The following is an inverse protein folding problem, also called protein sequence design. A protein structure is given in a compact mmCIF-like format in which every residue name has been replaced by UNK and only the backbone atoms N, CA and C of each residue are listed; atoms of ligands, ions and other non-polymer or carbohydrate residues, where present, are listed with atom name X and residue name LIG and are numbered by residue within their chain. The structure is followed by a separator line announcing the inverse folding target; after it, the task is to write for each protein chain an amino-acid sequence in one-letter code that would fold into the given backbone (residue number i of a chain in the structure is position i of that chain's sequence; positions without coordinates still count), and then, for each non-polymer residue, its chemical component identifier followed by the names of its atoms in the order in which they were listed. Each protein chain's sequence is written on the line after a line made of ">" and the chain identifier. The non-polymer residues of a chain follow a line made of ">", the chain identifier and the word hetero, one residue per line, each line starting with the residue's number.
data_IF_533783839260
#
_entry.id   IF_533783839260
#
_cell.length_a   1.000
_cell.length_b   1.000
_cell.length_c   1.000
_cell.angle_alpha   90.00
_cell.angle_beta   90.00
_cell.angle_gamma   90.00
#
_symmetry.space_group_name_H-M   'P 1'
#
loop_
_entity.id
_entity.type
_entity.pdbx_description
1 polymer ?
#
# COMPACT_ATOMS: atom_id res chain seq x y z
N UNK A 1 16.11 -1.38 -24.83
CA UNK A 1 15.57 -2.05 -25.08
C UNK A 1 15.79 -3.79 -24.93
N UNK A 2 15.11 -4.36 -24.46
CA UNK A 2 15.91 -5.79 -24.46
C UNK A 2 15.81 -6.94 -26.02
N UNK A 3 16.53 -7.65 -25.67
CA UNK A 3 16.81 -7.97 -26.84
C UNK A 3 16.14 -9.49 -26.36
N UNK A 4 15.44 -10.28 -27.53
CA UNK A 4 14.83 -11.65 -27.70
C UNK A 4 15.46 -12.52 -26.95
N UNK A 5 17.13 -12.73 -27.31
CA UNK A 5 17.45 -13.53 -26.93
C UNK A 5 17.87 -13.64 -25.95
N UNK A 6 17.25 -12.38 -24.57
CA UNK A 6 17.51 -12.44 -22.70
C UNK A 6 16.94 -13.19 -22.77
N UNK A 7 15.75 -13.59 -23.40
CA UNK A 7 15.11 -14.24 -22.51
C UNK A 7 14.78 -15.63 -23.08
N UNK A 8 14.89 -17.10 -21.95
CA UNK A 8 14.47 -18.03 -21.96
C UNK A 8 13.20 -18.55 -21.82
N UNK A 9 12.70 -19.14 -22.94
CA UNK A 9 10.47 -18.98 -23.00
C UNK A 9 11.10 -20.91 -23.65
N UNK A 10 10.22 -21.08 -22.88
CA UNK A 10 10.12 -22.69 -23.35
C UNK A 10 7.93 -22.62 -22.92
N UNK A 11 7.64 -24.01 -24.21
CA UNK A 11 6.38 -23.65 -24.04
C UNK A 11 5.01 -22.69 -23.28
N UNK A 12 5.63 -21.36 -24.09
CA UNK A 12 5.13 -20.26 -23.51
C UNK A 12 5.73 -19.66 -22.05
N UNK A 13 5.97 -20.23 -21.48
CA UNK A 13 6.31 -20.13 -20.35
C UNK A 13 8.19 -19.37 -20.26
N UNK A 14 8.42 -17.83 -19.82
CA UNK A 14 9.83 -17.42 -19.35
C UNK A 14 10.18 -17.81 -18.25
N UNK A 15 11.16 -19.34 -18.55
CA UNK A 15 11.75 -19.79 -17.63
C UNK A 15 12.91 -18.67 -16.72
N UNK A 16 13.89 -18.07 -17.43
CA UNK A 16 14.78 -17.12 -17.22
C UNK A 16 14.88 -15.86 -17.86
N UNK A 17 15.13 -14.73 -17.55
CA UNK A 17 15.45 -13.59 -18.07
C UNK A 17 17.64 -13.40 -18.03
N UNK A 18 18.37 -12.99 -18.92
CA UNK A 18 19.88 -13.43 -18.81
C UNK A 18 20.15 -11.75 -19.42
N UNK A 19 19.25 -10.92 -19.44
CA UNK A 19 19.52 -9.77 -19.97
C UNK A 19 20.36 -8.66 -18.57
N UNK A 20 20.77 -7.59 -18.71
CA UNK A 20 21.32 -6.66 -18.02
C UNK A 20 20.36 -5.90 -16.72
N UNK A 21 19.46 -6.19 -17.48
CA UNK A 21 18.13 -4.98 -16.87
C UNK A 21 17.89 -3.92 -17.07
N UNK A 22 17.39 -2.99 -16.10
CA UNK A 22 17.09 -1.53 -16.88
C UNK A 22 15.67 -1.89 -16.84
N UNK A 23 15.05 -1.16 -18.01
CA UNK A 23 13.48 -1.53 -18.77
C UNK A 23 13.36 -2.27 -19.25
N UNK A 24 12.39 -3.52 -18.75
CA UNK A 24 12.36 -4.56 -19.91
C UNK A 24 10.66 -4.76 -20.07
N UNK A 25 10.55 -4.82 -21.32
CA UNK A 25 9.42 -5.57 -22.15
C UNK A 25 9.43 -6.62 -22.24
N UNK A 26 8.47 -7.53 -21.79
CA UNK A 26 8.64 -9.26 -21.82
C UNK A 26 7.78 -9.59 -23.07
N UNK A 27 8.27 -10.43 -24.39
CA UNK A 27 8.12 -10.80 -25.36
C UNK A 27 6.73 -11.41 -25.68
N UNK A 28 5.68 -10.30 -26.43
CA UNK A 28 4.68 -11.35 -26.72
C UNK A 28 4.63 -12.83 -26.77
N UNK A 29 3.50 -13.46 -26.52
CA UNK A 29 3.19 -15.35 -26.51
C UNK A 29 3.74 -15.46 -25.19
N UNK A 30 4.28 -15.36 -24.52
CA UNK A 30 4.74 -15.33 -22.72
C UNK A 30 3.40 -15.53 -22.09
N UNK A 31 3.15 -16.83 -22.05
CA UNK A 31 1.60 -17.15 -20.73
C UNK A 31 1.76 -17.59 -19.70
N UNK A 32 3.02 -17.38 -19.04
CA UNK A 32 3.42 -17.12 -17.50
C UNK A 32 4.68 -16.94 -17.31
N UNK A 33 5.15 -16.36 -16.23
CA UNK A 33 6.25 -16.01 -15.41
C UNK A 33 6.85 -17.26 -14.50
N UNK A 34 7.98 -18.47 -15.09
CA UNK A 34 8.27 -19.14 -14.69
C UNK A 34 8.68 -18.62 -12.89
N UNK A 35 9.12 -19.40 -12.16
CA UNK A 35 9.48 -19.86 -10.71
C UNK A 35 10.96 -18.57 -10.93
N UNK A 36 11.62 -18.03 -10.34
CA UNK A 36 12.99 -17.25 -10.30
C UNK A 36 13.35 -16.50 -11.67
N UNK A 37 12.16 -16.41 -12.56
CA UNK A 37 12.90 -16.15 -13.93
C UNK A 37 13.68 -14.89 -13.85
N UNK A 38 13.11 -13.95 -12.77
CA UNK A 38 14.59 -12.94 -13.08
C UNK A 38 15.60 -12.43 -11.94
N UNK A 39 15.32 -13.99 -11.64
CA UNK A 39 16.86 -14.32 -10.43
C UNK A 39 18.34 -13.64 -10.88
N UNK A 40 18.84 -12.91 -10.20
CA UNK A 40 19.93 -12.36 -10.61
C UNK A 40 20.35 -11.05 -11.45
N UNK A 41 18.99 -10.52 -11.64
CA UNK A 41 18.74 -9.53 -11.98
C UNK A 41 18.73 -8.33 -11.33
N UNK A 42 19.89 -7.81 -10.65
CA UNK A 42 19.76 -6.71 -9.81
C UNK A 42 19.44 -5.05 -9.98
N UNK A 43 20.03 -4.85 -11.62
CA UNK A 43 19.72 -3.72 -12.35
C UNK A 43 18.58 -3.59 -13.03
N UNK A 44 17.61 -4.75 -12.41
CA UNK A 44 16.06 -4.16 -12.94
C UNK A 44 15.27 -3.41 -12.51
N UNK A 45 14.91 -2.33 -13.29
CA UNK A 45 14.02 -1.35 -13.10
C UNK A 45 12.40 -0.98 -13.19
N UNK A 46 12.05 -1.47 -14.37
CA UNK A 46 10.55 -1.34 -14.60
C UNK A 46 10.89 -2.51 -15.54
N UNK A 47 9.31 -3.67 -15.52
CA UNK A 47 9.08 -4.76 -16.22
C UNK A 47 7.38 -4.56 -16.46
N UNK A 48 7.22 -4.59 -17.97
CA UNK A 48 6.41 -4.67 -18.41
C UNK A 48 5.68 -5.62 -18.63
N UNK A 49 4.63 -6.84 -18.17
CA UNK A 49 4.08 -7.79 -18.63
C UNK A 49 3.06 -7.66 -19.61
N UNK A 50 3.40 -8.49 -20.92
CA UNK A 50 2.39 -8.64 -21.81
C UNK A 50 1.10 -8.84 -22.01
N UNK A 51 0.10 -8.65 -22.41
CA UNK A 51 -1.50 -9.19 -22.20
C UNK A 51 -1.14 -10.97 -22.86
N UNK A 52 -1.52 -11.89 -22.04
CA UNK A 52 -1.56 -13.27 -22.47
C UNK A 52 -0.78 -13.84 -21.20
N UNK A 53 -0.26 -13.49 -20.59
CA UNK A 53 0.50 -13.64 -19.45
C UNK A 53 -0.75 -14.65 -18.54
N UNK A 54 -1.18 -15.42 -17.80
CA UNK A 54 -2.02 -15.79 -17.00
C UNK A 54 -1.70 -16.25 -15.34
N UNK A 55 -0.19 -16.24 -15.02
CA UNK A 55 0.35 -16.29 -13.68
C UNK A 55 1.83 -15.56 -13.82
N UNK A 56 2.12 -15.08 -12.17
CA UNK A 56 3.77 -14.39 -12.01
C UNK A 56 4.06 -16.02 -11.30
N UNK A 57 4.73 -16.68 -10.82
CA UNK A 57 5.01 -18.14 -10.13
C UNK A 57 5.95 -17.89 -8.96
N UNK A 58 6.64 -18.43 -8.36
CA UNK A 58 6.98 -18.46 -7.20
C UNK A 58 8.60 -17.53 -7.50
N UNK A 59 8.81 -16.70 -6.25
CA UNK A 59 10.10 -15.81 -6.31
C UNK A 59 10.46 -15.32 -7.85
N UNK A 60 9.91 -15.14 -8.75
CA UNK A 60 9.56 -14.32 -9.90
C UNK A 60 10.27 -13.43 -10.17
N UNK A 61 10.00 -12.18 -8.82
CA UNK A 61 11.22 -10.79 -8.75
C UNK A 61 11.58 -10.96 -7.49
N UNK A 62 11.75 -11.81 -7.01
CA UNK A 62 12.52 -12.43 -5.42
C UNK A 62 13.59 -11.42 -5.43
N UNK A 63 13.84 -10.29 -4.58
CA UNK A 63 15.02 -9.84 -4.18
C UNK A 63 15.57 -8.74 -5.50
N UNK A 64 14.36 -7.70 -6.00
CA UNK A 64 14.76 -7.07 -7.32
C UNK A 64 14.68 -5.59 -6.33
N UNK A 65 15.29 -5.22 -5.69
CA UNK A 65 15.61 -4.03 -5.00
C UNK A 65 15.60 -2.59 -5.87
N UNK A 66 16.22 -3.14 -7.00
CA UNK A 66 15.87 -1.58 -7.70
C UNK A 66 15.00 -1.79 -8.52
N UNK A 67 14.34 -2.82 -8.76
CA UNK A 67 12.75 -2.71 -9.06
C UNK A 67 11.53 -1.40 -8.87
N UNK A 68 11.18 -0.71 -9.41
CA UNK A 68 10.32 0.54 -9.13
C UNK A 68 9.15 0.32 -9.63
N UNK A 69 8.76 0.17 -10.87
CA UNK A 69 7.33 -0.31 -11.64
C UNK A 69 7.29 -1.46 -12.06
N UNK A 70 6.34 -2.26 -11.95
CA UNK A 70 5.49 -3.30 -12.60
C UNK A 70 3.92 -3.17 -13.46
N UNK A 71 3.68 -3.18 -14.70
CA UNK A 71 2.81 -3.57 -15.08
C UNK A 71 2.62 -4.55 -15.58
N UNK A 72 1.61 -5.36 -14.75
CA UNK A 72 0.67 -6.25 -14.67
C UNK A 72 -0.67 -6.44 -15.50
N UNK A 73 -0.85 -7.15 -16.22
CA UNK A 73 -2.31 -6.65 -17.48
C UNK A 73 -2.94 -7.71 -16.42
N UNK A 74 -4.66 -7.53 -17.30
CA UNK A 74 -5.78 -8.02 -16.99
C UNK A 74 -5.97 -9.73 -16.66
N UNK A 75 -5.09 -10.04 -17.82
CA UNK A 75 -4.81 -11.61 -18.08
C UNK A 75 -4.60 -12.23 -16.82
N UNK A 76 -3.78 -11.29 -15.81
CA UNK A 76 -2.69 -12.52 -15.13
C UNK A 76 -4.03 -12.57 -13.73
N UNK A 77 -4.27 -14.07 -13.21
CA UNK A 77 -5.31 -14.45 -12.53
C UNK A 77 -4.42 -14.87 -11.16
N UNK A 78 -3.10 -15.22 -11.12
CA UNK A 78 -2.28 -15.39 -9.94
C UNK A 78 -0.82 -15.30 -10.06
N UNK A 79 -0.65 -14.67 -8.52
CA UNK A 79 0.35 -14.36 -8.32
C UNK A 79 1.46 -15.38 -7.07
N UNK A 80 2.66 -15.86 -7.12
CA UNK A 80 3.00 -16.92 -6.63
C UNK A 80 3.63 -16.32 -5.15
N UNK A 81 3.99 -17.36 -4.66
CA UNK A 81 4.83 -17.01 -3.23
C UNK A 81 6.15 -16.29 -3.33
N UNK A 82 6.57 -15.65 -2.48
CA UNK A 82 7.51 -14.39 -2.55
C UNK A 82 7.68 -14.15 -4.06
N UNK A 83 6.65 -13.45 -4.78
CA UNK A 83 6.38 -13.48 -6.28
C UNK A 83 7.45 -12.01 -6.70
N UNK A 84 7.26 -10.98 -5.47
CA UNK A 84 7.73 -9.52 -5.15
C UNK A 84 8.06 -9.19 -4.00
N UNK A 85 9.02 -10.26 -3.61
CA UNK A 85 9.61 -10.54 -1.84
C UNK A 85 11.03 -9.17 -1.42
N UNK A 86 11.09 -8.71 -0.90
CA UNK A 86 11.74 -7.74 -0.86
C UNK A 86 12.38 -7.08 -2.17
N UNK A 87 11.45 -6.33 -2.86
CA UNK A 87 11.65 -5.37 -4.30
C UNK A 87 11.00 -4.13 -3.39
N UNK A 88 12.21 -3.19 -2.84
CA UNK A 88 11.88 -2.49 -1.99
C UNK A 88 11.78 -0.89 -2.34
N UNK A 89 12.72 -1.23 -3.59
CA UNK A 89 12.22 0.48 -3.99
C UNK A 89 10.65 0.40 -5.13
N UNK A 90 9.92 -0.63 -4.83
CA UNK A 90 8.86 -0.74 -5.82
C UNK A 90 7.78 0.25 -5.37
N UNK A 91 7.84 1.51 -6.01
CA UNK A 91 6.45 2.96 -5.06
C UNK A 91 4.83 2.86 -5.86
N UNK A 92 4.79 1.31 -6.06
CA UNK A 92 3.60 0.96 -6.05
C UNK A 92 2.90 -0.16 -7.10
N UNK A 93 2.58 -0.61 -6.48
CA UNK A 93 1.96 -1.56 -7.44
C UNK A 93 0.02 -1.39 -7.27
N UNK A 94 -0.25 -1.85 -9.03
CA UNK A 94 -1.67 -1.71 -9.30
C UNK A 94 -1.65 -3.73 -9.62
N UNK A 95 -2.34 -4.43 -8.70
CA UNK A 95 -3.18 -5.80 -9.18
C UNK A 95 -4.25 -6.04 -9.73
N UNK A 96 -4.65 -6.21 -10.79
CA UNK A 96 -6.32 -5.71 -11.49
C UNK A 96 -7.17 -6.74 -10.84
N UNK A 97 -7.73 -6.55 -11.39
CA UNK A 97 -9.49 -7.51 -10.44
C UNK A 97 -9.37 -8.81 -10.75
N UNK A 98 -8.67 -9.26 -11.79
CA UNK A 98 -8.99 -10.52 -12.74
C UNK A 98 -8.10 -11.20 -11.75
N UNK A 99 -6.91 -10.82 -10.41
CA UNK A 99 -6.03 -11.66 -9.53
C UNK A 99 -6.88 -12.05 -8.48
N UNK A 100 -7.09 -13.41 -8.37
CA UNK A 100 -7.95 -14.58 -7.40
C UNK A 100 -6.91 -14.86 -6.42
N UNK A 101 -5.55 -14.95 -6.64
CA UNK A 101 -5.05 -15.51 -5.76
C UNK A 101 -3.28 -14.94 -5.54
N UNK A 102 -3.09 -14.95 -4.26
CA UNK A 102 -1.79 -14.41 -4.60
C UNK A 102 -0.99 -14.90 -2.89
N UNK A 103 0.01 -15.32 -3.27
CA UNK A 103 0.87 -16.03 -2.40
C UNK A 103 1.65 -15.79 -1.18
N UNK A 104 2.33 -16.60 -0.37
CA UNK A 104 2.28 -15.97 1.07
C UNK A 104 4.02 -15.42 0.51
N UNK A 105 3.97 -14.32 1.46
CA UNK A 105 4.64 -13.22 1.34
C UNK A 105 5.32 -12.62 0.31
N UNK A 106 3.90 -12.48 -0.79
CA UNK A 106 4.05 -11.56 -2.53
C UNK A 106 4.82 -10.68 -2.14
N UNK A 107 4.68 -9.52 -1.31
CA UNK A 107 5.16 -8.07 -0.74
C UNK A 107 5.72 -8.71 -0.18
N UNK A 108 6.11 -9.10 0.48
CA UNK A 108 7.20 -9.30 1.97
C UNK A 108 8.05 -8.16 1.59
N UNK A 109 8.89 -7.07 2.99
CA UNK A 109 9.85 -6.04 2.25
C UNK A 109 9.54 -5.28 1.98
N UNK A 110 8.41 -5.11 0.52
CA UNK A 110 7.90 -3.90 -0.25
C UNK A 110 7.66 -3.04 0.39
N UNK A 111 8.07 -1.77 0.74
CA UNK A 111 8.40 -0.58 1.15
C UNK A 111 7.12 0.46 0.38
N UNK A 112 6.59 -0.07 -0.55
CA UNK A 112 5.31 0.46 -1.21
C UNK A 112 4.46 1.43 -0.35
N UNK A 113 4.25 2.65 -0.91
CA UNK A 113 3.12 3.44 0.10
C UNK A 113 1.85 2.79 -0.62
N UNK A 114 2.01 2.80 -1.80
CA UNK A 114 0.46 2.95 -3.08
C UNK A 114 0.21 0.96 -3.50
N UNK A 115 0.04 0.14 -2.94
CA UNK A 115 -0.60 -0.97 -3.46
C UNK A 115 -2.05 -1.15 -3.37
N UNK A 116 -2.43 -1.43 -4.51
CA UNK A 116 -3.90 -1.51 -5.30
C UNK A 116 -4.20 -2.96 -5.29
N UNK A 117 -4.94 -3.79 -4.83
CA UNK A 117 -5.78 -5.29 -4.90
C UNK A 117 -6.88 -5.42 -4.65
N UNK A 118 -7.41 -6.29 -5.50
CA UNK A 118 -8.74 -7.24 -5.15
C UNK A 118 -8.93 -7.51 -3.67
N UNK A 119 -10.16 -7.14 -3.20
CA UNK A 119 -10.54 -7.63 -2.25
C UNK A 119 -10.55 -9.69 -2.57
N UNK A 120 -10.82 -10.19 -3.45
CA UNK A 120 -11.18 -11.58 -3.74
C UNK A 120 -9.60 -11.81 -3.46
N UNK A 121 -8.60 -11.27 -3.77
CA UNK A 121 -7.13 -11.90 -3.64
C UNK A 121 -6.59 -11.81 -2.11
N UNK A 122 -7.50 -11.21 -1.41
CA UNK A 122 -6.71 -11.30 0.10
C UNK A 122 -6.29 -12.24 0.69
N UNK A 123 -4.98 -12.02 1.41
CA UNK A 123 -4.71 -12.89 2.68
C UNK A 123 -4.12 -12.63 3.47
N UNK A 124 -3.75 -13.43 4.71
CA UNK A 124 -3.24 -12.74 6.01
C UNK A 124 -1.75 -13.19 5.61
N UNK A 125 -1.30 -13.44 4.84
CA UNK A 125 0.26 -13.84 4.31
C UNK A 125 1.27 -13.20 3.69
N UNK A 126 0.15 -12.40 2.64
CA UNK A 126 1.04 -11.60 1.55
C UNK A 126 1.49 -10.18 1.82
N UNK A 127 1.82 -10.21 2.83
CA UNK A 127 2.73 -9.18 3.61
C UNK A 127 3.84 -9.49 4.67
N UNK A 128 3.13 -11.01 4.84
CA UNK A 128 4.25 -11.80 6.00
C UNK A 128 4.17 -10.63 7.06
N UNK A 129 4.83 -11.17 8.56
CA UNK A 129 5.05 -11.24 9.92
C UNK A 129 6.02 -10.00 10.22
N UNK A 130 6.08 -8.96 9.16
CA UNK A 130 7.17 -7.81 9.41
C UNK A 130 6.44 -6.41 10.76
N UNK A 131 5.40 -6.49 10.50
CA UNK A 131 4.76 -5.56 11.38
C UNK A 131 4.47 -4.28 10.93
N UNK A 132 5.36 -4.00 9.58
CA UNK A 132 5.31 -2.46 9.35
C UNK A 132 4.06 -2.75 8.41
N UNK A 133 3.71 -0.54 8.87
CA UNK A 133 2.21 -0.14 8.63
C UNK A 133 2.15 -0.28 6.87
N UNK A 134 1.27 -0.93 6.16
CA UNK A 134 1.22 -0.98 5.18
C UNK A 134 -0.40 -0.12 4.37
N UNK A 135 -0.47 0.81 3.89
CA UNK A 135 -1.53 1.60 3.36
C UNK A 135 -1.35 1.04 2.29
N UNK A 136 -2.80 0.51 2.01
CA UNK A 136 -3.44 -0.23 0.61
C UNK A 136 -4.61 0.53 0.42
N UNK A 137 -4.91 -0.03 -1.33
CA UNK A 137 -6.53 0.44 -1.85
C UNK A 137 -6.89 -1.17 -2.24
N UNK A 138 -8.08 -0.96 -1.75
CA UNK A 138 -8.96 -2.59 -1.73
C UNK A 138 -9.85 -2.34 -3.06
N UNK A 139 -10.07 -3.02 -4.12
CA UNK A 139 -11.25 -3.03 -5.06
C UNK A 139 -12.11 -3.56 -4.58
N UNK A 140 -13.36 -3.80 -4.90
CA UNK A 140 -14.59 -4.39 -4.57
C UNK A 140 -15.40 -4.31 -5.97
N UNK A 141 -15.88 -5.60 -6.31
CA UNK A 141 -16.90 -5.60 -7.05
C UNK A 141 -18.40 -4.42 -6.94
N UNK A 142 -18.53 -3.69 -7.77
CA UNK A 142 -19.46 -2.62 -7.78
C UNK A 142 -19.68 -1.76 -6.59
N UNK A 143 -18.54 -1.62 -5.62
CA UNK A 143 -17.92 -0.15 -4.84
C UNK A 143 -16.91 0.06 -5.23
N UNK A 144 -16.98 1.53 -4.72
CA UNK A 144 -15.51 2.59 -4.78
C UNK A 144 -14.57 1.54 -3.68
N UNK A 145 -13.45 1.86 -4.61
CA UNK A 145 -11.87 1.72 -3.66
C UNK A 145 -11.97 2.06 -2.51
N UNK A 146 -11.67 1.24 -1.19
CA UNK A 146 -11.29 1.74 -0.22
C UNK A 146 -9.70 1.76 0.05
N UNK A 147 -9.53 2.99 0.80
CA UNK A 147 -7.65 3.16 1.40
C UNK A 147 -7.97 2.65 2.84
N UNK A 148 -6.85 1.53 3.10
CA UNK A 148 -6.65 0.88 4.63
C UNK A 148 -5.95 0.94 4.99
N UNK A 149 -5.38 0.85 6.36
CA UNK A 149 -4.17 0.22 6.86
C UNK A 149 -4.21 -0.86 7.16
N UNK A 150 -3.23 -1.98 6.83
CA UNK A 150 -3.83 -3.47 7.41
C UNK A 150 -2.98 -3.27 8.75
N UNK A 151 -3.55 -4.07 9.81
CA UNK A 151 -3.52 -4.24 11.13
C UNK A 151 -3.11 -6.06 11.09
N UNK A 152 -1.92 -6.41 11.95
CA UNK A 152 -1.70 -7.37 11.69
C UNK A 152 -1.68 -7.89 13.44
N UNK A 153 -2.53 -9.37 13.82
CA UNK A 153 -2.23 -10.04 15.17
C UNK A 153 -1.35 -11.21 14.75
N UNK A 154 -0.57 -11.51 15.84
CA UNK A 154 0.23 -12.54 16.07
C UNK A 154 -0.29 -12.94 17.65
N UNK A 155 -0.94 -14.45 17.10
CA UNK A 155 -0.93 -15.34 17.84
C UNK A 155 0.43 -16.12 18.35
N UNK A 156 0.00 -17.07 19.93
CA UNK A 156 1.07 -17.78 21.00
C UNK A 156 1.27 -19.02 20.28
N UNK A 157 0.46 -19.25 18.85
CA UNK A 157 0.84 -20.66 18.39
C UNK A 157 1.26 -20.77 16.59
N UNK A 158 1.63 -19.41 17.02
CA UNK A 158 2.12 -18.78 14.92
C UNK A 158 1.12 -18.66 14.63
N UNK A 159 -0.09 -18.79 14.75
CA UNK A 159 -0.75 -18.00 13.72
C UNK A 159 -0.93 -16.92 13.92
N UNK A 160 -1.26 -16.16 12.14
CA UNK A 160 -1.35 -14.69 12.34
C UNK A 160 -3.07 -13.87 11.73
N UNK A 161 -3.64 -13.16 11.73
CA UNK A 161 -4.64 -12.19 11.61
C UNK A 161 -4.56 -11.29 11.07
N UNK A 162 -5.39 -10.84 10.30
CA UNK A 162 -5.44 -9.60 9.46
C UNK A 162 -6.77 -8.98 9.84
N UNK A 163 -6.75 -7.31 10.23
CA UNK A 163 -7.48 -6.38 10.52
C UNK A 163 -8.01 -5.66 9.23
N UNK A 164 -9.09 -5.56 8.76
CA UNK A 164 -9.34 -4.93 7.46
C UNK A 164 -10.74 -4.25 7.91
N UNK A 165 -11.09 -2.46 7.64
CA UNK A 165 -12.16 -2.14 7.88
C UNK A 165 -13.12 -2.45 5.96
N UNK A 166 -13.32 -3.37 5.86
CA UNK A 166 -13.60 -3.59 4.36
C UNK A 166 -15.14 -3.82 4.35
N UNK A 167 -16.11 -4.32 5.81
CA UNK A 167 -17.29 -4.38 5.83
C UNK A 167 -17.73 -3.40 7.24
N UNK A 168 -19.13 -3.57 7.02
CA UNK A 168 -19.80 -2.52 8.52
C UNK A 168 -19.77 -3.27 9.69
N UNK A 169 -19.89 -4.76 9.75
CA UNK A 169 -19.15 -5.81 10.80
C UNK A 169 -17.96 -5.13 11.31
N UNK A 170 -16.93 -5.52 10.45
CA UNK A 170 -15.44 -5.41 11.03
C UNK A 170 -15.23 -4.22 11.71
N UNK A 171 -15.93 -2.91 10.76
CA UNK A 171 -15.54 -1.25 11.14
C UNK A 171 -15.39 -1.29 12.73
N UNK A 172 -16.48 -1.36 13.75
CA UNK A 172 -16.46 -0.91 14.78
C UNK A 172 -15.13 -1.31 15.72
N UNK A 173 -14.67 -2.78 15.13
CA UNK A 173 -13.74 -3.40 15.98
C UNK A 173 -12.28 -2.32 15.24
N UNK A 174 -12.41 -2.21 13.82
CA UNK A 174 -11.42 -1.16 13.32
C UNK A 174 -10.86 0.25 14.15
N UNK A 175 -12.22 0.38 14.25
CA UNK A 175 -12.36 2.09 14.90
C UNK A 175 -11.78 2.02 16.24
N UNK A 176 -11.57 1.28 17.27
CA UNK A 176 -11.47 1.11 18.50
C UNK A 176 -9.47 0.45 18.32
N UNK A 177 -9.22 -0.29 17.36
CA UNK A 177 -8.00 -0.46 17.29
C UNK A 177 -7.47 0.82 17.05
N UNK A 178 -8.11 1.60 15.94
CA UNK A 178 -7.21 2.83 15.90
C UNK A 178 -7.47 3.93 17.22
N UNK A 179 -8.46 4.30 18.04
CA UNK A 179 -8.48 4.60 19.10
C UNK A 179 -7.81 4.26 20.23
N UNK A 180 -7.60 3.21 19.88
CA UNK A 180 -6.89 2.65 21.67
C UNK A 180 -5.23 2.21 21.05
N UNK A 181 -5.08 2.28 19.92
CA UNK A 181 -3.40 1.43 19.21
C UNK A 181 -3.85 -0.47 19.57
N UNK A 182 -4.40 -1.08 20.45
CA UNK A 182 -4.76 -2.48 20.30
C UNK A 182 -6.48 -2.40 20.56
N UNK A 183 -6.69 -3.80 20.33
CA UNK A 183 -7.93 -4.30 20.05
C UNK A 183 -7.77 -5.91 19.53
N UNK A 184 -8.36 -6.96 20.57
CA UNK A 184 -8.88 -8.42 21.00
C UNK A 184 -7.35 -8.83 20.37
N UNK A 185 -5.77 -8.41 20.69
CA UNK A 185 -4.57 -9.04 20.42
C UNK A 185 -3.99 -8.10 19.05
N UNK A 186 -4.85 -7.91 18.38
CA UNK A 186 -4.15 -6.90 17.35
C UNK A 186 -3.72 -6.03 17.64
N UNK A 187 -2.61 -5.24 17.35
CA UNK A 187 -1.84 -4.15 17.72
C UNK A 187 -1.29 -3.31 16.72
N UNK A 188 -1.98 -1.63 16.13
CA UNK A 188 -1.13 -1.16 15.20
C UNK A 188 -0.37 -0.09 16.27
N UNK A 189 0.73 0.44 15.35
CA UNK A 189 1.89 0.96 15.68
C UNK A 189 1.63 2.52 15.50
N UNK A 190 2.66 3.07 16.37
CA UNK A 190 1.68 5.02 16.14
C UNK A 190 1.79 5.26 14.73
N UNK A 191 2.71 4.83 14.03
CA UNK A 191 2.77 5.42 12.39
C UNK A 191 1.26 4.88 11.37
N UNK A 192 0.82 3.60 11.93
CA UNK A 192 -0.29 2.65 11.53
C UNK A 192 -1.41 3.59 11.89
N UNK A 193 -1.54 4.19 13.10
CA UNK A 193 -2.43 4.72 14.01
C UNK A 193 -2.67 5.53 13.44
N UNK A 194 -1.83 6.86 13.10
CA UNK A 194 -1.59 8.12 12.90
C UNK A 194 -2.38 8.04 11.19
N UNK A 195 -2.19 7.11 10.29
CA UNK A 195 -2.52 7.13 8.97
C UNK A 195 -3.90 6.67 8.73
N UNK A 196 -4.02 5.78 9.55
CA UNK A 196 -5.74 4.98 9.78
C UNK A 196 -6.63 6.11 10.27
N UNK A 197 -6.22 6.86 11.28
CA UNK A 197 -6.66 8.05 12.07
C UNK A 197 -7.54 9.15 10.55
N UNK A 198 -6.24 9.46 9.89
CA UNK A 198 -6.57 10.61 9.05
C UNK A 198 -7.44 9.90 7.84
N UNK A 199 -7.29 8.47 7.64
CA UNK A 199 -8.29 7.90 6.23
C UNK A 199 -9.56 7.65 6.86
N UNK A 200 -9.42 7.42 7.86
CA UNK A 200 -11.19 7.28 8.58
C UNK A 200 -11.98 7.87 9.00
N UNK A 201 -11.06 9.69 9.50
CA UNK A 201 -12.03 11.03 9.77
C UNK A 201 -12.65 11.14 8.53
N UNK A 202 -11.69 10.70 6.92
CA UNK A 202 -12.15 11.51 6.13
C UNK A 202 -13.21 10.36 5.41
N UNK A 203 -13.59 9.31 5.70
CA UNK A 203 -14.58 8.66 5.20
C UNK A 203 -16.20 9.19 6.12
N UNK A 204 -16.68 9.46 4.98
CA UNK A 204 -18.03 10.38 5.28
C UNK A 204 -19.15 9.83 5.41
N UNK A 205 -19.18 8.48 4.46
CA UNK A 205 -20.32 7.79 4.01
C UNK A 205 -20.55 6.64 5.47
N UNK A 206 -19.29 6.12 6.08
CA UNK A 206 -19.44 5.20 7.19
C UNK A 206 -19.22 5.80 8.64
N UNK A 207 -20.11 5.93 9.63
CA UNK A 207 -19.91 7.04 10.62
C UNK A 207 -19.16 6.16 11.88
N UNK A 208 -18.09 7.11 12.38
CA UNK A 208 -17.84 6.27 13.61
C UNK A 208 -18.64 6.80 14.66
N UNK A 209 -18.62 5.71 16.02
CA UNK A 209 -19.50 6.15 17.18
C UNK A 209 -18.48 7.32 17.75
N UNK A 210 -19.68 7.93 18.55
CA UNK A 210 -18.72 9.74 19.14
C UNK A 210 -18.43 9.19 19.83
N UNK A 211 -18.20 8.30 20.94
CA UNK A 211 -16.93 8.34 21.86
C UNK A 211 -15.41 7.90 20.98
N UNK A 212 -15.61 6.81 20.39
CA UNK A 212 -14.46 6.49 19.95
C UNK A 212 -14.01 7.77 19.07
N UNK A 213 -14.99 8.45 18.14
CA UNK A 213 -14.28 9.37 17.53
C UNK A 213 -13.79 10.02 17.98
N UNK A 214 -13.99 10.65 19.44
CA UNK A 214 -13.03 11.87 20.27
C UNK A 214 -11.99 10.97 20.62
N UNK A 215 -11.92 9.71 20.92
CA UNK A 215 -10.72 9.49 21.35
C UNK A 215 -9.56 9.20 20.23
N UNK A 216 -9.86 9.00 18.56
CA UNK A 216 -9.40 8.88 17.78
C UNK A 216 -8.57 10.56 17.48
N UNK A 217 -9.68 11.17 17.77
CA UNK A 217 -9.29 13.06 17.11
C UNK A 217 -8.27 13.23 18.37
N UNK A 218 -8.29 12.71 19.57
CA UNK A 218 -7.50 13.27 20.63
C UNK A 218 -6.55 12.75 20.43
N UNK A 219 -5.92 11.37 20.23
CA UNK A 219 -4.65 10.85 19.61
C UNK A 219 -4.27 11.60 18.67
N UNK A 220 -4.79 11.78 17.18
CA UNK A 220 -4.19 12.57 15.96
C UNK A 220 -3.59 14.32 16.57
N UNK A 221 -4.66 14.97 17.49
CA UNK A 221 -4.28 15.87 18.18
C UNK A 221 -3.18 15.96 18.68
N UNK A 222 -2.83 14.99 19.44
CA UNK A 222 -1.01 14.87 20.68
C UNK A 222 -0.37 14.79 19.46
N UNK A 223 -0.51 13.84 17.72
CA UNK A 223 0.66 13.49 16.99
C UNK A 223 0.80 14.46 15.72
N UNK A 224 -0.11 15.58 15.67
CA UNK A 224 -0.55 16.96 15.07
C UNK A 224 0.95 16.63 13.83
N UNK A 225 1.87 16.86 14.85
CA UNK A 225 3.58 16.93 13.47
C UNK A 225 3.64 16.02 12.70
N UNK A 226 3.15 14.98 13.33
CA UNK A 226 3.34 13.40 12.74
C UNK A 226 2.52 13.30 11.70
N UNK A 227 1.01 13.80 11.97
CA UNK A 227 0.20 13.81 10.79
C UNK A 227 0.12 14.47 9.69
N UNK A 228 0.35 15.92 9.66
CA UNK A 228 1.14 17.01 9.04
C UNK A 228 1.82 16.02 7.70
N UNK A 229 2.67 15.88 8.31
CA UNK A 229 4.06 15.01 7.56
C UNK A 229 3.49 14.19 6.88
N UNK A 230 2.75 13.26 7.36
CA UNK A 230 1.80 12.30 6.41
C UNK A 230 1.27 12.82 5.63
N UNK A 231 0.28 13.35 5.76
CA UNK A 231 -0.62 14.56 4.84
C UNK A 231 0.15 14.81 4.00
N UNK A 232 1.08 15.81 4.14
CA UNK A 232 2.24 15.91 2.84
C UNK A 232 2.87 14.91 1.70
N UNK A 233 3.24 14.22 2.41
CA UNK A 233 4.18 13.01 1.74
C UNK A 233 2.87 12.51 1.15
N UNK A 234 1.67 11.63 1.20
CA UNK A 234 0.35 11.57 0.61
C UNK A 234 -0.11 12.09 -0.62
N UNK A 235 0.24 13.27 -0.33
CA UNK A 235 -0.33 14.34 -1.35
C UNK A 235 -1.65 14.45 -1.42
N UNK A 236 -2.85 14.60 -0.44
CA UNK A 236 -3.72 14.75 0.17
C UNK A 236 -4.24 16.00 0.64
N UNK A 237 -4.76 16.99 -0.05
CA UNK A 237 -4.92 17.94 0.84
C UNK A 237 -6.02 17.80 1.80
N UNK A 238 -7.30 17.04 1.70
CA UNK A 238 -8.22 16.55 2.54
C UNK A 238 -7.82 16.04 3.92
N UNK A 239 -6.76 15.15 4.35
CA UNK A 239 -6.01 15.19 5.42
C UNK A 239 -5.87 16.55 6.28
N UNK A 240 -5.36 17.42 5.69
CA UNK A 240 -4.67 18.33 6.33
C UNK A 240 -5.91 19.26 6.47
N UNK A 241 -7.22 19.35 5.71
CA UNK A 241 -8.43 20.37 6.06
C UNK A 241 -9.03 19.30 7.12
N UNK A 242 -8.90 18.20 7.51
CA UNK A 242 -9.22 17.20 8.70
C UNK A 242 -8.87 17.58 9.99
N UNK A 243 -7.51 17.59 9.70
CA UNK A 243 -6.78 18.16 10.98
C UNK A 243 -7.07 19.79 11.24
N UNK A 244 -7.45 20.56 10.38
CA UNK A 244 -7.93 21.82 11.23
C UNK A 244 -9.48 21.69 11.59
N UNK A 245 -10.17 20.70 11.11
CA UNK A 245 -11.78 20.80 11.68
C UNK A 245 -11.74 20.23 12.83
N UNK A 246 -11.13 19.19 12.68
CA UNK A 246 -10.86 18.65 14.15
C UNK A 246 -10.03 19.18 15.49
N UNK A 247 -9.49 20.20 15.16
CA UNK A 247 -8.66 21.52 16.14
C UNK A 247 -7.26 20.63 16.42
N UNK A 248 -6.72 19.90 15.78
CA UNK A 248 -4.83 19.68 15.51
C UNK A 248 -4.40 20.99 15.44
N UNK A 249 -5.13 21.51 14.67
CA UNK A 249 -3.98 22.44 14.16
C UNK A 249 -4.80 24.02 14.51
N UNK A 250 -4.21 24.51 15.43
CA UNK A 250 -4.74 25.77 16.33
C UNK A 250 -3.63 26.81 16.04
N UNK A 251 -4.33 28.03 17.20
CA UNK A 251 -3.31 29.06 17.09
C UNK A 251 -2.13 28.65 18.00
N UNK A 252 -2.12 28.05 18.59
CA UNK A 252 -0.65 27.48 19.05
C UNK A 252 0.33 27.30 18.18
N UNK A 253 0.08 26.45 17.50
CA UNK A 253 0.46 25.67 16.42
C UNK A 253 0.77 25.89 14.92
N UNK A 254 -0.10 26.83 14.37
CA UNK A 254 -0.46 27.01 13.33
C UNK A 254 0.40 27.88 12.18
N UNK A 255 1.48 28.52 12.76
CA UNK A 255 2.78 29.20 12.49
C UNK A 255 3.87 28.09 11.79
N UNK A 256 3.59 27.17 12.74
CA UNK A 256 4.44 25.61 12.31
C UNK A 256 4.10 25.10 11.53
N UNK A 257 3.25 24.68 11.22
CA UNK A 257 2.23 24.20 10.46
C UNK A 257 2.26 24.43 9.27
N UNK A 258 2.32 25.79 8.60
CA UNK A 258 1.99 27.09 7.67
C UNK A 258 3.28 26.29 6.76
N UNK A 259 4.55 26.77 8.23
CA UNK A 259 6.05 26.73 7.40
C UNK A 259 6.04 25.39 6.89
N UNK A 260 5.91 24.24 7.21
CA UNK A 260 6.20 22.66 7.11
C UNK A 260 5.48 22.60 5.32
N UNK A 261 4.18 23.39 5.54
CA UNK A 261 3.44 22.97 4.44
C UNK A 261 3.45 24.09 3.29
N UNK A 262 4.17 24.72 3.08
CA UNK A 262 4.47 25.96 2.17
C UNK A 262 5.77 25.22 1.86
N UNK A 263 6.42 23.84 2.03
CA UNK A 263 7.60 23.22 1.50
C UNK A 263 6.84 21.97 0.56
N UNK A 264 6.06 21.57 0.77
CA UNK A 264 5.28 20.51 -0.33
C UNK A 264 5.55 21.18 -1.59
N UNK A 265 5.75 19.97 -2.62
CA UNK A 265 5.57 19.68 -3.82
C UNK A 265 3.94 19.77 -4.08
N UNK A 266 3.01 19.42 -3.39
CA UNK A 266 1.65 19.79 -3.94
C UNK A 266 0.91 21.47 -3.94
N UNK A 267 0.78 21.70 -5.48
CA UNK A 267 0.24 22.98 -5.32
C UNK A 267 -0.61 23.42 -4.64
N UNK A 268 -2.00 22.76 -4.61
CA UNK A 268 -2.79 22.47 -3.49
C UNK A 268 -2.85 23.08 -2.05
N UNK A 269 -1.74 22.26 -1.84
CA UNK A 269 -1.10 21.81 -0.38
C UNK A 269 -0.68 23.40 0.43
N UNK A 270 0.32 24.06 -1.18
CA UNK A 270 0.67 25.45 -0.43
C UNK A 270 -0.12 26.67 -0.53
N UNK A 271 -0.80 26.40 -1.83
CA UNK A 271 -2.14 27.32 -1.85
C UNK A 271 -2.76 27.33 -0.07
N UNK A 272 -3.54 26.35 0.56
CA UNK A 272 -3.52 26.39 1.72
C UNK A 272 -3.25 26.51 2.92
N UNK A 273 -1.30 26.82 2.53
CA UNK A 273 -0.49 26.91 3.30
C UNK A 273 -0.53 29.05 3.50
N UNK A 274 -0.40 29.16 2.03
CA UNK A 274 -0.36 30.73 1.64
C UNK A 274 -2.12 31.57 2.27
N UNK A 275 -2.78 30.90 2.08
CA UNK A 275 -4.00 31.48 2.76
C UNK A 275 -3.87 31.43 4.28
N UNK A 276 -3.34 30.40 5.07
CA UNK A 276 -3.22 30.32 6.40
C UNK A 276 -2.18 31.50 6.40
N UNK A 277 -1.51 32.11 5.94
CA UNK A 277 -0.62 33.64 6.71
C UNK A 277 -1.12 34.53 6.25
N UNK A 278 -2.43 34.72 6.13
CA UNK A 278 -3.05 35.74 6.05
C UNK A 278 -3.98 35.81 7.37
N UNK A 279 -4.26 34.49 7.79
CA UNK A 279 -4.84 34.88 8.98
C UNK A 279 -3.90 35.13 10.52
#
# INVERSE_FOLDING_TARGET
>A
MSNINDFVIENGELQKYKGQGGDVVIPEGVTSIGDCAFSGCSSLTSVVIPDGVTSIDDYAFWNRSSLTSVVIPDSVTSIGDSAFESCCSLSGIVIPDSVTSIGSHAFFGCESKKIQLPFAALNEEIFGRNGKTTVMTITRPGKPPVRVVASFRKWDNGGSGLMLPLDDEALPAYDRLIADGTYDGFVMNENGRIIASLLRLNETDRPIEEETRGRIIGFLASKYSKAIKFAGEDREPGYIRTLFEIGAVDETNIKRVTKALLKSEVPEIRAMAEEMKLV
#
